data_IF_502694518585
#
_entry.id   IF_502694518585
#
_cell.length_a   1.000
_cell.length_b   1.000
_cell.length_c   1.000
_cell.angle_alpha   90.00
_cell.angle_beta   90.00
_cell.angle_gamma   90.00
#
_symmetry.space_group_name_H-M   'P 1'
#
loop_
_entity.id
_entity.type
_entity.pdbx_description
1 polymer ?
#
# COMPACT_ATOMS: atom_id res chain seq x y z
N UNK A 1 -3.31 -4.65 31.89
CA UNK A 1 -4.25 -4.35 31.11
C UNK A 1 -4.70 -4.82 29.65
N UNK A 2 -5.50 -5.47 29.40
CA UNK A 2 -6.14 -6.37 27.87
C UNK A 2 -6.58 -4.54 27.10
N UNK A 3 -5.67 -4.51 26.26
CA UNK A 3 -5.76 -3.71 24.86
C UNK A 3 -6.82 -3.90 24.08
N UNK A 4 -7.97 -3.69 23.47
CA UNK A 4 -8.57 -3.64 22.81
C UNK A 4 -8.64 -2.77 21.45
N UNK A 5 -8.88 -3.01 20.98
CA UNK A 5 -8.85 -3.10 19.00
C UNK A 5 -9.86 -3.15 18.19
N UNK A 6 -10.76 -1.74 17.74
CA UNK A 6 -11.93 -1.87 16.99
C UNK A 6 -11.35 -2.18 15.75
N UNK A 7 -12.24 -2.94 14.91
CA UNK A 7 -11.87 -3.02 13.57
C UNK A 7 -13.07 -2.49 12.70
N UNK A 8 -13.18 -1.17 12.00
CA UNK A 8 -13.96 -1.20 10.90
C UNK A 8 -14.07 -0.72 9.83
N UNK A 9 -15.57 -0.78 9.61
CA UNK A 9 -15.16 -1.19 7.89
C UNK A 9 -16.80 -0.99 7.08
N UNK A 10 -16.90 -0.84 6.04
CA UNK A 10 -17.66 -0.54 5.30
C UNK A 10 -19.06 -2.34 5.57
N UNK A 11 -20.42 -1.86 5.43
CA UNK A 11 -21.24 -2.85 5.52
C UNK A 11 -21.02 -3.99 3.99
N UNK A 12 -21.64 -5.23 4.42
CA UNK A 12 -21.57 -5.73 3.06
C UNK A 12 -22.90 -5.32 2.41
N UNK A 13 -23.31 -5.12 1.46
CA UNK A 13 -24.48 -5.40 0.56
C UNK A 13 -25.27 -6.21 0.68
N UNK A 14 -25.12 -7.19 1.04
CA UNK A 14 -25.87 -8.52 1.63
C UNK A 14 -26.49 -8.19 2.57
N UNK A 15 -26.65 -7.49 3.56
CA UNK A 15 -27.35 -7.45 4.59
C UNK A 15 -26.96 -8.82 5.62
N UNK A 16 -25.65 -9.16 5.73
CA UNK A 16 -25.32 -10.27 6.60
C UNK A 16 -24.20 -9.76 7.86
N UNK A 17 -24.15 -10.35 8.73
CA UNK A 17 -23.02 -9.73 9.88
C UNK A 17 -22.02 -10.04 10.03
N UNK A 18 -21.19 -10.14 8.45
CA UNK A 18 -20.00 -9.84 8.12
C UNK A 18 -19.64 -8.84 7.35
N UNK A 19 -18.82 -8.08 8.48
CA UNK A 19 -19.31 -6.37 8.27
C UNK A 19 -17.87 -6.09 7.13
N UNK A 20 -17.13 -6.93 6.04
CA UNK A 20 -16.36 -6.54 5.29
C UNK A 20 -16.71 -7.77 3.85
N UNK A 21 -17.51 -7.64 2.78
CA UNK A 21 -17.17 -8.22 1.78
C UNK A 21 -16.93 -7.09 0.53
N UNK A 22 -15.51 -7.43 -0.11
CA UNK A 22 -15.29 -6.76 -1.37
C UNK A 22 -14.37 -5.48 -1.25
N UNK A 23 -13.54 -5.19 0.05
CA UNK A 23 -13.21 -3.83 -0.11
C UNK A 23 -11.81 -4.01 -0.60
N UNK A 24 -11.76 -4.35 -1.72
CA UNK A 24 -10.76 -4.29 -3.09
C UNK A 24 -9.40 -4.49 -2.27
N UNK A 25 -9.56 -5.75 -1.70
CA UNK A 25 -8.14 -6.35 -1.28
C UNK A 25 -7.20 -5.45 -0.18
N UNK A 26 -7.96 -5.01 0.77
CA UNK A 26 -7.45 -3.97 1.90
C UNK A 26 -6.76 -5.19 3.02
N UNK A 27 -7.65 -5.75 3.33
CA UNK A 27 -8.22 -6.79 4.12
C UNK A 27 -9.53 -7.76 3.96
N UNK A 28 -9.16 -8.88 2.86
CA UNK A 28 -10.15 -10.07 2.67
C UNK A 28 -10.38 -10.53 3.92
N UNK A 29 -11.94 -11.15 4.25
CA UNK A 29 -12.67 -11.76 4.73
C UNK A 29 -11.41 -12.45 5.43
N UNK A 30 -10.87 -13.64 4.83
CA UNK A 30 -9.69 -14.92 4.99
C UNK A 30 -9.04 -14.30 5.75
N UNK A 31 -8.24 -12.71 5.89
CA UNK A 31 -6.92 -12.22 6.50
C UNK A 31 -7.54 -12.13 7.57
N UNK A 32 -8.78 -11.26 8.30
CA UNK A 32 -9.04 -10.97 9.54
C UNK A 32 -9.21 -12.48 10.47
N UNK A 33 -9.69 -13.52 10.29
CA UNK A 33 -9.49 -14.78 11.45
C UNK A 33 -8.41 -14.83 12.00
N UNK A 34 -7.28 -15.26 11.09
CA UNK A 34 -6.00 -15.60 11.68
C UNK A 34 -5.43 -14.44 12.30
N UNK A 35 -5.52 -13.24 11.67
CA UNK A 35 -5.42 -12.15 12.33
C UNK A 35 -5.92 -11.82 13.91
N UNK A 36 -6.97 -11.72 14.20
CA UNK A 36 -7.61 -11.83 15.13
C UNK A 36 -7.13 -12.54 16.04
N UNK A 37 -7.10 -14.22 15.80
CA UNK A 37 -7.02 -14.91 16.53
C UNK A 37 -5.15 -14.83 17.37
N UNK A 38 -4.25 -14.48 16.81
CA UNK A 38 -2.97 -13.82 16.72
C UNK A 38 -3.11 -12.65 17.97
N UNK A 39 -4.09 -11.47 17.65
CA UNK A 39 -4.08 -10.75 18.02
C UNK A 39 -4.82 -10.82 19.45
N UNK A 40 -5.50 -12.23 19.68
CA UNK A 40 -6.39 -12.53 21.31
C UNK A 40 -5.07 -13.32 22.02
N UNK A 41 -4.30 -14.39 21.06
CA UNK A 41 -3.27 -14.91 21.73
C UNK A 41 -1.99 -14.29 22.55
N UNK A 42 -2.26 -12.81 21.58
CA UNK A 42 -1.34 -11.73 22.58
C UNK A 42 -1.69 -11.10 23.56
N UNK A 43 -2.97 -11.42 23.77
CA UNK A 43 -3.60 -10.28 24.84
C UNK A 43 -4.87 -9.63 24.54
N UNK A 44 -4.75 -9.41 23.45
CA UNK A 44 -5.95 -8.14 22.79
C UNK A 44 -7.18 -8.88 22.84
N UNK A 45 -8.53 -7.89 22.41
CA UNK A 45 -9.82 -7.87 23.00
C UNK A 45 -9.96 -7.22 21.11
N UNK A 46 -10.54 -8.23 20.13
CA UNK A 46 -10.92 -7.43 18.75
C UNK A 46 -12.53 -7.27 19.02
N UNK A 47 -13.21 -6.44 17.87
CA UNK A 47 -14.25 -6.29 17.86
C UNK A 47 -14.73 -5.47 16.34
N UNK A 48 -15.77 -6.14 15.60
CA UNK A 48 -15.96 -5.58 14.37
C UNK A 48 -17.07 -4.58 14.64
N UNK A 49 -17.09 -3.61 13.87
CA UNK A 49 -17.79 -2.33 13.42
C UNK A 49 -18.17 -1.79 11.81
N UNK A 50 -19.06 -2.08 11.64
CA UNK A 50 -19.09 -1.02 10.28
C UNK A 50 -18.99 0.77 10.83
N UNK A 51 -18.76 1.29 9.87
CA UNK A 51 -18.54 3.20 10.38
C UNK A 51 -19.60 3.40 11.56
N UNK A 52 -20.69 2.93 10.43
CA UNK A 52 -21.94 4.16 11.15
C UNK A 52 -22.46 3.01 13.13
N UNK A 53 -22.46 1.31 12.52
CA UNK A 53 -22.07 1.34 14.04
C UNK A 53 -20.93 2.14 15.58
N UNK A 54 -19.88 2.13 14.90
CA UNK A 54 -18.78 2.73 15.48
C UNK A 54 -19.09 3.99 15.98
N UNK A 55 -19.98 4.74 15.27
CA UNK A 55 -20.51 6.36 15.47
C UNK A 55 -21.57 6.51 16.73
N UNK A 56 -22.78 5.58 16.21
CA UNK A 56 -23.46 5.47 17.38
C UNK A 56 -23.08 4.96 17.99
N UNK A 57 -22.41 3.85 18.96
CA UNK A 57 -22.61 2.96 19.99
C UNK A 57 -21.25 3.54 20.47
N UNK A 58 -21.38 3.24 22.23
CA UNK A 58 -20.21 3.83 22.92
C UNK A 58 -19.22 3.00 22.91
N UNK A 59 -18.18 2.96 22.18
CA UNK A 59 -17.26 2.13 21.76
C UNK A 59 -15.93 2.22 22.90
N UNK A 60 -15.40 1.21 23.30
CA UNK A 60 -14.56 1.00 23.92
C UNK A 60 -13.09 0.94 23.44
N UNK A 61 -12.43 1.06 23.10
CA UNK A 61 -11.34 0.68 22.16
C UNK A 61 -9.65 1.47 22.51
N UNK A 62 -9.02 0.60 22.68
CA UNK A 62 -7.54 1.53 22.81
C UNK A 62 -7.09 2.20 20.98
N UNK A 63 -7.41 1.48 20.36
CA UNK A 63 -7.42 1.71 18.60
C UNK A 63 -8.45 1.25 18.25
N UNK A 64 -8.27 1.37 16.50
CA UNK A 64 -8.96 1.41 15.27
C UNK A 64 -8.51 1.40 14.53
N UNK A 65 -8.82 0.07 13.68
CA UNK A 65 -8.28 -0.12 12.50
C UNK A 65 -9.59 0.41 11.48
N UNK A 66 -9.17 1.36 10.37
CA UNK A 66 -10.38 1.37 9.48
C UNK A 66 -10.12 0.54 8.27
N UNK A 67 -10.67 -0.01 7.86
CA UNK A 67 -10.52 -0.82 6.33
C UNK A 67 -11.52 -0.26 5.50
N UNK A 68 -11.06 0.80 4.40
CA UNK A 68 -11.50 0.60 3.45
C UNK A 68 -11.27 1.30 2.18
N UNK A 69 -11.10 1.26 1.02
CA UNK A 69 -10.65 1.44 -0.54
C UNK A 69 -10.19 3.28 -0.16
N UNK A 70 -8.85 3.76 -0.29
CA UNK A 70 -8.94 4.97 -0.02
C UNK A 70 -9.63 5.88 -1.56
N UNK A 71 -9.56 5.47 -2.47
CA UNK A 71 -9.69 6.05 -3.82
C UNK A 71 -11.42 5.77 -4.16
N UNK A 72 -11.56 4.35 -3.62
CA UNK A 72 -12.98 4.56 -3.72
C UNK A 72 -13.91 5.22 -3.07
N UNK A 73 -13.46 5.62 -1.35
CA UNK A 73 -14.20 5.66 -0.58
C UNK A 73 -14.58 7.54 -0.97
N UNK A 74 -13.11 8.05 -1.48
CA UNK A 74 -13.19 9.54 -1.66
C UNK A 74 -14.37 9.93 -3.01
N UNK A 75 -14.55 9.01 -3.53
CA UNK A 75 -15.62 8.68 -4.58
C UNK A 75 -17.15 8.52 -4.58
N UNK A 76 -16.94 8.32 -3.43
CA UNK A 76 -18.12 7.93 -2.64
C UNK A 76 -18.60 9.11 -1.55
N UNK A 77 -19.28 10.17 -1.87
CA UNK A 77 -19.23 11.44 -0.82
C UNK A 77 -20.17 10.54 0.58
N UNK A 78 -20.97 9.90 0.50
CA UNK A 78 -21.49 9.26 1.85
C UNK A 78 -20.48 8.46 2.42
N UNK A 79 -19.75 7.38 1.49
CA UNK A 79 -18.95 6.63 2.65
C UNK A 79 -17.94 7.61 3.06
N UNK A 80 -17.36 8.61 2.51
CA UNK A 80 -16.13 9.39 2.98
C UNK A 80 -16.45 10.17 4.16
N UNK A 81 -17.63 10.59 4.23
CA UNK A 81 -18.66 11.75 5.42
C UNK A 81 -18.75 10.52 6.31
N UNK A 82 -19.36 9.10 6.37
CA UNK A 82 -19.15 8.29 7.55
C UNK A 82 -17.54 7.84 7.74
N UNK A 83 -16.68 7.62 7.19
CA UNK A 83 -15.54 7.99 7.88
C UNK A 83 -14.98 9.06 8.23
N UNK A 84 -14.98 10.26 8.23
CA UNK A 84 -14.68 11.49 8.76
C UNK A 84 -15.71 11.66 9.85
N UNK A 85 -16.67 11.07 10.02
CA UNK A 85 -17.93 11.32 10.88
C UNK A 85 -16.88 9.89 12.68
N UNK A 86 -16.77 8.94 11.96
CA UNK A 86 -15.80 7.80 12.39
C UNK A 86 -14.97 8.30 13.34
N UNK A 87 -13.79 9.15 12.68
CA UNK A 87 -13.19 9.68 12.91
C UNK A 87 -12.88 10.51 13.63
N UNK A 88 -14.15 11.53 13.73
CA UNK A 88 -14.38 12.58 14.76
C UNK A 88 -14.86 11.57 16.25
N UNK A 89 -15.62 10.79 15.98
CA UNK A 89 -16.00 9.91 17.42
C UNK A 89 -14.74 8.89 17.57
N UNK A 90 -13.79 8.88 17.28
CA UNK A 90 -12.62 7.91 17.59
C UNK A 90 -11.86 9.53 18.58
N UNK A 91 -11.64 10.27 17.84
CA UNK A 91 -10.82 11.77 18.59
C UNK A 91 -11.31 11.90 20.25
N UNK A 92 -12.74 12.07 19.85
CA UNK A 92 -13.73 12.42 21.00
C UNK A 92 -13.71 11.28 22.01
N UNK A 93 -13.13 10.36 22.03
CA UNK A 93 -13.30 8.93 22.38
C UNK A 93 -11.24 8.15 23.06
N UNK A 94 -10.53 9.24 22.73
CA UNK A 94 -9.24 9.12 22.49
C UNK A 94 -8.94 7.96 21.97
N UNK A 95 -9.39 7.10 20.81
CA UNK A 95 -9.09 5.98 20.40
C UNK A 95 -7.95 6.19 19.30
N UNK A 96 -6.89 5.56 19.13
CA UNK A 96 -6.04 5.31 18.31
C UNK A 96 -6.06 5.65 17.10
N UNK A 97 -6.11 6.24 15.97
CA UNK A 97 -6.86 5.74 14.53
C UNK A 97 -5.33 5.51 13.68
N UNK A 98 -5.91 3.92 13.48
CA UNK A 98 -5.11 3.24 12.38
C UNK A 98 -5.38 3.73 10.66
N UNK A 99 -5.02 4.45 9.92
CA UNK A 99 -5.96 4.56 8.49
C UNK A 99 -6.73 5.68 8.88
N UNK A 100 -6.93 6.38 9.51
CA UNK A 100 -7.97 7.48 9.86
C UNK A 100 -7.84 8.31 8.55
N UNK A 101 -8.81 9.77 8.64
CA UNK A 101 -9.57 10.35 7.71
C UNK A 101 -8.03 10.87 6.61
N UNK A 102 -7.64 11.60 7.62
CA UNK A 102 -6.20 12.79 7.32
C UNK A 102 -5.72 11.65 6.37
N UNK A 103 -4.72 10.54 7.21
CA UNK A 103 -4.21 9.68 6.22
C UNK A 103 -4.88 9.02 4.93
N UNK A 104 -6.22 9.00 5.07
CA UNK A 104 -6.84 8.51 3.98
C UNK A 104 -6.75 9.28 2.83
N UNK A 105 -6.97 10.68 3.20
CA UNK A 105 -7.20 11.75 2.44
C UNK A 105 -5.24 11.98 1.56
N UNK A 106 -4.53 11.52 1.98
CA UNK A 106 -3.23 12.04 1.84
C UNK A 106 -2.97 10.80 0.59
N UNK A 107 -3.21 9.32 1.41
CA UNK A 107 -2.62 8.24 0.54
C UNK A 107 -3.76 8.14 -1.08
N UNK A 108 -5.12 8.54 -1.21
CA UNK A 108 -6.03 8.91 -1.61
C UNK A 108 -5.44 9.90 -3.45
N UNK A 109 -4.72 10.71 -2.88
CA UNK A 109 -3.72 11.71 -3.92
C UNK A 109 -2.34 11.17 -3.92
N UNK A 110 -1.96 10.93 -5.36
CA UNK A 110 -0.32 11.08 -5.33
C UNK A 110 0.64 12.34 -5.07
N UNK A 111 -0.42 13.55 -5.96
CA UNK A 111 0.01 14.80 -5.51
C UNK A 111 0.36 14.98 -4.09
N UNK A 112 -0.68 15.44 -3.55
CA UNK A 112 -0.55 14.47 -1.81
C UNK A 112 0.16 14.12 -1.07
N UNK A 113 0.09 12.80 -1.65
CA UNK A 113 1.21 11.56 -0.83
C UNK A 113 2.62 12.23 -1.55
N UNK A 114 3.06 12.62 -2.70
CA UNK A 114 4.07 13.12 -2.72
C UNK A 114 4.55 14.20 -2.26
N UNK A 115 4.23 15.62 -1.86
CA UNK A 115 4.13 16.52 -1.25
C UNK A 115 4.59 16.42 0.62
N UNK A 116 3.86 15.41 0.89
CA UNK A 116 3.82 15.03 2.15
C UNK A 116 5.09 14.15 2.50
N UNK A 117 5.30 13.02 1.57
CA UNK A 117 6.43 12.30 1.89
C UNK A 117 7.70 12.85 1.48
N UNK A 118 7.64 13.82 0.17
CA UNK A 118 9.03 14.25 -0.18
C UNK A 118 9.36 15.26 1.41
N UNK A 119 8.02 16.06 1.69
CA UNK A 119 8.64 16.92 2.85
C UNK A 119 8.82 16.04 4.25
N UNK A 120 8.85 15.20 4.46
CA UNK A 120 9.17 13.98 5.00
C UNK A 120 10.76 13.54 4.88
N UNK A 121 11.48 14.02 3.56
CA UNK A 121 12.66 13.28 3.50
C UNK A 121 12.90 11.98 2.64
N UNK A 122 11.45 11.64 2.21
CA UNK A 122 11.20 10.44 1.70
C UNK A 122 12.28 10.09 0.05
N UNK A 123 12.81 8.91 -0.40
CA UNK A 123 12.87 9.36 -2.02
C UNK A 123 11.99 9.23 -2.69
N UNK A 124 11.52 9.86 -3.46
CA UNK A 124 10.55 10.13 -4.77
C UNK A 124 11.39 10.61 -5.76
N UNK A 125 10.59 9.99 -6.91
CA UNK A 125 10.97 10.61 -8.38
C UNK A 125 10.63 12.45 -8.20
N UNK A 126 11.30 12.95 -8.85
CA UNK A 126 11.13 14.34 -8.90
C UNK A 126 9.72 15.04 -9.43
N UNK A 127 8.97 15.32 -9.03
CA UNK A 127 7.78 16.20 -9.19
C UNK A 127 7.87 17.19 -10.16
N UNK A 128 7.04 17.74 -11.05
CA UNK A 128 6.88 18.15 -12.06
C UNK A 128 5.52 19.42 -11.46
N UNK A 129 5.50 20.46 -11.36
CA UNK A 129 5.06 21.47 -11.47
C UNK A 129 4.57 22.81 -12.07
N UNK A 130 4.00 22.82 -12.48
CA UNK A 130 3.39 24.59 -13.45
C UNK A 130 4.60 23.84 -14.88
N UNK A 131 4.70 23.20 -15.20
CA UNK A 131 5.74 23.29 -16.88
C UNK A 131 4.07 22.68 -17.78
N UNK A 132 4.25 23.34 -18.93
CA UNK A 132 4.01 23.18 -20.25
C UNK A 132 4.19 22.32 -20.93
N UNK A 133 5.66 22.02 -20.92
CA UNK A 133 6.39 21.35 -21.85
C UNK A 133 7.43 20.20 -20.70
N UNK A 134 7.80 19.37 -20.96
CA UNK A 134 8.27 18.36 -20.28
C UNK A 134 9.64 18.79 -20.92
N UNK A 135 10.81 19.02 -19.19
CA UNK A 135 12.11 19.69 -19.57
C UNK A 135 13.13 17.70 -19.53
N UNK A 136 12.44 17.32 -19.26
CA UNK A 136 13.62 15.70 -19.38
C UNK A 136 12.04 14.57 -19.67
N UNK A 137 12.74 13.60 -19.79
CA UNK A 137 11.41 12.33 -19.96
C UNK A 137 10.66 12.40 -18.91
N UNK A 138 9.13 12.31 -18.89
CA UNK A 138 8.21 12.50 -17.91
C UNK A 138 7.20 11.27 -18.13
N UNK A 139 6.98 10.72 -16.64
CA UNK A 139 5.69 9.82 -16.39
C UNK A 139 4.63 10.34 -15.86
N UNK A 140 3.82 10.24 -16.87
CA UNK A 140 2.34 11.33 -16.58
C UNK A 140 1.06 10.25 -16.50
N UNK A 141 0.43 10.66 -15.17
CA UNK A 141 -0.35 9.78 -14.84
C UNK A 141 -1.75 10.78 -14.20
N UNK A 142 -2.45 9.88 -13.64
CA UNK A 142 -3.42 10.64 -13.15
C UNK A 142 -3.61 10.82 -11.48
N UNK A 143 -3.65 12.10 -11.08
CA UNK A 143 -3.43 12.34 -9.29
C UNK A 143 -4.58 11.08 -8.89
N UNK A 144 -5.25 10.86 -9.59
CA UNK A 144 -6.51 10.03 -8.42
C UNK A 144 -7.05 8.67 -8.20
N UNK A 145 -6.39 8.02 -9.80
CA UNK A 145 -6.78 7.06 -10.03
C UNK A 145 -6.12 5.93 -9.91
N UNK A 146 -6.36 5.09 -9.58
CA UNK A 146 -5.71 3.62 -10.10
C UNK A 146 -6.40 3.25 -11.36
N UNK A 147 -5.02 2.16 -12.07
CA UNK A 147 -5.06 1.95 -13.21
C UNK A 147 -5.42 2.51 -14.20
N UNK A 148 -4.97 4.03 -14.34
CA UNK A 148 -5.23 4.79 -15.43
C UNK A 148 -4.14 4.77 -16.66
N UNK A 149 -4.44 5.02 -17.38
CA UNK A 149 -3.11 4.82 -18.80
C UNK A 149 -2.10 6.05 -18.16
N UNK A 150 -0.47 5.44 -17.67
CA UNK A 150 0.48 5.89 -17.87
C UNK A 150 1.04 6.26 -19.38
N UNK A 151 1.15 7.86 -19.29
CA UNK A 151 1.97 8.37 -20.24
C UNK A 151 3.10 8.35 -20.28
N UNK A 152 4.24 8.05 -21.22
CA UNK A 152 6.06 8.68 -21.40
C UNK A 152 5.58 9.63 -21.85
N UNK A 153 5.61 11.11 -21.87
CA UNK A 153 6.60 12.24 -22.16
C UNK A 153 7.60 12.48 -22.52
N UNK A 154 8.51 12.44 -23.93
CA UNK A 154 9.19 12.82 -24.06
C UNK A 154 9.80 14.21 -24.01
N UNK A 155 11.24 14.82 -23.06
CA UNK A 155 11.85 16.04 -23.70
C UNK A 155 11.44 16.87 -24.74
N UNK A 156 10.56 18.06 -24.40
CA UNK A 156 10.07 19.15 -25.38
C UNK A 156 8.62 18.95 -25.63
N UNK A 157 8.24 17.83 -25.15
CA UNK A 157 6.79 17.05 -25.88
C UNK A 157 5.62 17.78 -24.68
N UNK A 158 4.30 18.39 -25.06
CA UNK A 158 3.61 19.25 -24.34
C UNK A 158 2.94 18.28 -23.02
N UNK A 159 3.03 18.70 -22.00
CA UNK A 159 2.66 17.85 -20.69
C UNK A 159 0.87 18.32 -20.47
N UNK A 160 -0.10 17.91 -20.60
CA UNK A 160 -1.24 17.38 -20.26
C UNK A 160 -2.17 18.35 -18.78
N UNK A 161 -2.99 19.17 -18.83
CA UNK A 161 -3.10 19.76 -17.48
C UNK A 161 -3.66 18.93 -16.65
N UNK A 162 -3.88 19.50 -14.93
CA UNK A 162 -4.13 18.43 -14.35
C UNK A 162 -3.43 16.95 -14.29
N UNK A 163 -2.38 17.05 -14.71
CA UNK A 163 -1.87 15.55 -14.43
C UNK A 163 -0.64 15.41 -13.23
N UNK A 164 -0.66 14.30 -12.49
CA UNK A 164 0.46 14.32 -11.81
C UNK A 164 2.03 13.48 -12.44
N UNK A 165 2.71 14.52 -12.53
CA UNK A 165 3.66 14.33 -13.44
C UNK A 165 4.76 14.30 -12.94
N UNK A 166 6.07 13.28 -12.83
CA UNK A 166 7.21 12.99 -12.24
C UNK A 166 7.93 12.67 -13.40
N UNK A 167 9.63 12.51 -12.97
CA UNK A 167 10.72 12.35 -13.71
C UNK A 167 10.47 10.72 -13.67
N UNK A 168 10.91 10.48 -15.16
CA UNK A 168 11.18 9.15 -15.45
C UNK A 168 12.01 8.40 -14.91
N UNK A 169 12.04 7.25 -14.26
CA UNK A 169 13.13 6.24 -12.84
C UNK A 169 13.15 4.95 -14.31
N UNK A 170 14.40 5.12 -14.53
CA UNK A 170 14.61 4.22 -15.61
C UNK A 170 14.29 2.94 -14.66
N UNK A 171 13.61 1.77 -14.68
CA UNK A 171 13.25 0.34 -14.24
C UNK A 171 13.60 -0.53 -15.17
N UNK A 172 14.38 -0.34 -15.78
CA UNK A 172 13.99 -1.84 -16.82
C UNK A 172 15.31 -2.58 -16.62
N UNK A 173 14.86 -3.67 -16.25
CA UNK A 173 16.14 -5.04 -16.17
C UNK A 173 16.53 -5.91 -17.06
N UNK A 174 17.13 -6.60 -18.16
CA UNK A 174 17.31 -7.42 -18.72
C UNK A 174 17.81 -8.93 -18.24
N UNK A 175 16.86 -10.07 -18.67
CA UNK A 175 16.73 -11.41 -18.25
C UNK A 175 16.83 -12.15 -19.20
N UNK A 176 17.85 -13.07 -19.42
CA UNK A 176 18.27 -13.80 -21.16
C UNK A 176 18.29 -12.70 -22.06
N UNK A 177 17.28 -12.51 -23.55
CA UNK A 177 17.20 -11.98 -24.41
C UNK A 177 16.56 -10.75 -24.12
N UNK A 178 15.79 -10.95 -23.23
CA UNK A 178 14.27 -9.93 -22.91
C UNK A 178 14.45 -8.83 -22.09
N UNK A 179 13.91 -7.63 -21.96
CA UNK A 179 14.14 -6.12 -21.05
C UNK A 179 12.57 -6.47 -20.30
N UNK A 180 12.53 -5.96 -18.82
CA UNK A 180 11.30 -6.05 -18.34
C UNK A 180 11.33 -4.84 -17.48
N UNK A 181 10.17 -3.87 -17.47
CA UNK A 181 10.14 -3.13 -16.31
C UNK A 181 9.88 -3.81 -15.08
N UNK A 182 10.44 -3.12 -13.81
CA UNK A 182 10.13 -3.87 -12.68
C UNK A 182 9.66 -2.57 -11.87
N UNK A 183 9.30 -3.01 -11.10
CA UNK A 183 8.15 -2.73 -9.74
C UNK A 183 8.44 -3.23 -8.65
N UNK A 184 8.92 -2.86 -7.40
CA UNK A 184 9.26 -3.64 -6.13
C UNK A 184 7.38 -3.31 -5.37
N UNK A 185 6.97 -3.85 -4.93
CA UNK A 185 5.82 -4.14 -3.90
C UNK A 185 6.11 -4.35 -2.58
N UNK A 186 6.19 -3.39 -1.71
CA UNK A 186 7.03 -3.53 -0.20
C UNK A 186 5.33 -3.46 1.13
N UNK A 187 4.79 -4.74 1.33
CA UNK A 187 3.74 -5.29 2.51
C UNK A 187 4.45 -4.73 3.97
N UNK A 188 4.05 -3.41 4.06
CA UNK A 188 4.58 -3.15 5.78
C UNK A 188 3.56 -2.70 6.90
N UNK A 189 3.79 -3.36 7.96
CA UNK A 189 3.09 -2.96 9.45
C UNK A 189 3.52 -1.88 9.84
N UNK A 190 3.48 -0.54 10.00
CA UNK A 190 4.21 0.41 10.34
C UNK A 190 5.86 0.65 9.94
N UNK A 191 6.70 0.36 10.97
CA UNK A 191 7.49 0.41 10.03
C UNK A 191 8.44 -0.56 9.95
N UNK A 192 7.90 -2.06 9.94
CA UNK A 192 8.71 -3.10 9.14
C UNK A 192 7.68 -3.75 7.93
N UNK A 193 8.61 -4.18 7.30
CA UNK A 193 8.30 -4.28 5.60
C UNK A 193 8.34 -5.87 6.08
N UNK A 194 7.32 -6.46 5.72
CA UNK A 194 7.07 -7.77 6.23
C UNK A 194 7.19 -8.95 4.86
N UNK A 195 6.69 -8.38 3.22
CA UNK A 195 7.46 -8.87 2.66
C UNK A 195 7.69 -7.87 1.58
N UNK A 196 8.68 -8.31 0.32
CA UNK A 196 8.88 -7.56 -1.09
C UNK A 196 8.49 -8.49 -1.91
N UNK A 197 7.37 -8.08 -2.84
CA UNK A 197 7.83 -8.74 -4.09
C UNK A 197 8.02 -8.53 -5.21
N UNK A 198 8.63 -8.97 -6.17
CA UNK A 198 8.61 -8.16 -7.65
C UNK A 198 7.14 -8.23 -8.64
N UNK A 199 7.03 -7.12 -9.07
CA UNK A 199 6.11 -7.18 -10.17
C UNK A 199 7.16 -6.88 -11.51
N UNK A 200 6.80 -7.57 -12.61
CA UNK A 200 7.40 -7.42 -13.94
C UNK A 200 6.79 -7.19 -15.05
N UNK A 201 6.96 -6.68 -16.13
CA UNK A 201 6.22 -6.67 -17.27
C UNK A 201 7.38 -6.49 -18.68
N UNK A 202 7.18 -7.61 -19.73
CA UNK A 202 7.84 -6.97 -20.80
C UNK A 202 7.87 -5.95 -21.06
N UNK A 203 9.08 -5.01 -21.63
CA UNK A 203 8.71 -3.88 -21.85
C UNK A 203 8.25 -3.77 -23.68
N UNK A 204 7.24 -3.66 -24.06
CA UNK A 204 6.49 -3.13 -25.08
C UNK A 204 6.07 -2.28 -25.63
N UNK A 205 6.46 -1.10 -25.95
CA UNK A 205 5.94 0.19 -27.07
C UNK A 205 6.22 0.94 -25.61
N UNK A 206 5.48 2.05 -25.49
CA UNK A 206 5.37 3.11 -24.73
C UNK A 206 4.51 3.31 -23.70
N UNK A 207 3.77 1.65 -23.35
CA UNK A 207 3.29 2.46 -21.93
C UNK A 207 4.18 0.96 -20.96
N UNK A 208 4.66 1.86 -19.53
CA UNK A 208 5.32 1.71 -18.39
C UNK A 208 4.71 1.39 -17.50
N UNK A 209 3.38 0.97 -17.35
CA UNK A 209 2.63 0.66 -16.15
C UNK A 209 2.89 -0.65 -16.01
N UNK A 210 2.95 -1.23 -14.63
CA UNK A 210 3.20 -2.55 -14.36
C UNK A 210 1.79 -2.83 -13.45
N UNK A 211 1.40 -3.69 -13.84
CA UNK A 211 0.32 -3.92 -12.74
C UNK A 211 0.57 -5.90 -12.37
N UNK A 212 -0.46 -6.35 -11.61
CA UNK A 212 -0.40 -7.62 -10.66
C UNK A 212 0.37 -8.45 -12.02
N UNK A 213 -1.34 -8.50 -13.15
CA UNK A 213 -1.57 -9.52 -13.88
C UNK A 213 -0.56 -9.58 -15.37
N UNK A 214 0.40 -8.58 -15.25
CA UNK A 214 0.94 -8.43 -15.86
C UNK A 214 2.75 -9.14 -16.12
N UNK A 215 2.92 -9.12 -14.47
CA UNK A 215 4.08 -10.57 -14.49
C UNK A 215 3.89 -11.34 -14.93
N UNK A 216 4.90 -12.19 -15.54
CA UNK A 216 4.93 -13.26 -16.27
C UNK A 216 5.25 -14.55 -15.31
N UNK A 217 4.39 -15.89 -15.26
CA UNK A 217 4.49 -16.71 -14.03
C UNK A 217 5.78 -17.96 -14.66
N UNK A 218 6.79 -16.82 -14.34
CA UNK A 218 8.21 -17.79 -14.66
C UNK A 218 9.23 -17.09 -13.70
N UNK A 219 9.05 -18.37 -12.69
CA UNK A 219 9.73 -18.53 -11.89
C UNK A 219 11.26 -18.07 -11.82
N UNK A 220 11.91 -18.84 -12.83
CA UNK A 220 13.68 -18.08 -13.34
C UNK A 220 13.55 -16.45 -13.01
N UNK A 221 12.65 -16.19 -13.61
CA UNK A 221 12.57 -15.15 -14.58
C UNK A 221 12.36 -14.12 -12.77
N UNK A 222 11.20 -14.36 -11.81
CA UNK A 222 10.79 -13.93 -10.69
C UNK A 222 12.53 -14.27 -9.43
N UNK A 223 12.64 -14.94 -9.63
CA UNK A 223 14.11 -15.24 -8.60
C UNK A 223 15.50 -14.70 -8.70
N UNK A 224 15.69 -14.61 -10.20
CA UNK A 224 16.20 -13.55 -10.84
C UNK A 224 16.34 -12.68 -10.50
N UNK A 225 15.21 -11.54 -10.80
CA UNK A 225 14.84 -9.81 -10.02
C UNK A 225 14.52 -9.91 -8.99
N UNK A 226 14.44 -11.11 -8.09
CA UNK A 226 14.45 -11.07 -6.44
C UNK A 226 15.71 -11.07 -6.08
N UNK A 227 16.76 -11.31 -6.88
CA UNK A 227 18.23 -11.82 -6.25
C UNK A 227 18.94 -10.66 -6.94
N UNK A 228 19.00 -10.18 -8.01
CA UNK A 228 19.76 -8.88 -8.15
C UNK A 228 18.87 -7.83 -7.99
N UNK A 229 17.84 -7.32 -7.88
CA UNK A 229 17.01 -6.20 -7.38
C UNK A 229 16.65 -5.67 -6.41
N UNK A 230 16.31 -7.04 -5.36
CA UNK A 230 15.89 -6.69 -3.92
C UNK A 230 16.81 -6.92 -3.35
N UNK A 231 17.30 -8.19 -3.01
CA UNK A 231 18.39 -8.54 -2.22
C UNK A 231 19.72 -7.30 -1.65
N UNK A 232 20.31 -6.83 -2.99
CA UNK A 232 21.06 -5.51 -2.36
C UNK A 232 20.59 -4.61 -1.93
N UNK A 233 19.11 -4.17 -2.53
CA UNK A 233 18.30 -3.23 -1.79
C UNK A 233 17.46 -3.33 -0.43
N UNK A 234 17.75 -4.46 -0.38
CA UNK A 234 17.12 -5.26 1.14
C UNK A 234 16.87 -3.72 2.18
N UNK A 235 18.15 -3.59 2.35
CA UNK A 235 18.18 -2.61 3.66
C UNK A 235 17.69 -1.25 3.62
N UNK A 236 18.05 -0.51 2.29
CA UNK A 236 17.40 0.51 1.57
C UNK A 236 16.02 0.46 1.39
N UNK A 237 15.14 -0.26 1.08
CA UNK A 237 13.67 -0.45 1.01
C UNK A 237 13.48 -0.74 2.61
N UNK A 238 13.84 -1.23 3.46
CA UNK A 238 13.61 -1.14 4.35
C UNK A 238 13.45 -0.08 5.36
N UNK A 239 14.24 1.12 5.14
CA UNK A 239 14.58 1.87 5.81
C UNK A 239 13.61 3.14 5.43
N UNK A 240 13.38 3.23 3.68
CA UNK A 240 12.58 3.80 2.94
C UNK A 240 10.89 3.56 3.65
N UNK A 241 10.86 2.38 3.90
CA UNK A 241 9.37 2.27 4.55
C UNK A 241 9.17 2.47 5.57
N UNK A 242 10.40 2.14 6.81
CA UNK A 242 10.08 2.77 7.99
C UNK A 242 10.14 4.17 7.91
N UNK A 243 10.43 4.96 7.31
CA UNK A 243 10.79 6.39 6.81
C UNK A 243 8.91 7.09 6.70
N UNK A 244 8.67 5.68 5.65
CA UNK A 244 7.20 6.43 5.62
C UNK A 244 5.84 6.23 6.23
N UNK A 245 6.42 4.58 7.19
CA UNK A 245 6.02 4.57 8.39
C UNK A 245 5.71 5.92 9.66
N UNK A 246 7.07 6.63 9.85
CA UNK A 246 7.27 7.89 10.46
C UNK A 246 6.53 9.21 9.90
N UNK A 247 6.36 8.87 8.71
CA UNK A 247 5.57 10.04 8.25
C UNK A 247 3.81 9.87 8.63
N UNK A 248 3.41 8.52 8.24
CA UNK A 248 1.59 8.76 8.34
C UNK A 248 1.06 7.79 9.56
N UNK A 249 2.13 7.17 10.22
CA UNK A 249 1.74 7.14 11.32
C UNK A 249 1.63 5.07 11.32
N UNK A 250 1.13 4.56 12.70
CA UNK A 250 1.01 3.15 12.67
C UNK A 250 0.14 3.34 11.25
N UNK A 251 -0.06 1.74 10.22
CA UNK A 251 -0.85 1.34 9.28
C UNK A 251 -0.53 0.16 8.73
N UNK A 252 -1.56 -0.22 8.08
CA UNK A 252 -0.85 -1.74 6.75
C UNK A 252 -0.90 -1.06 5.67
N UNK A 253 0.62 -0.93 5.28
CA UNK A 253 1.03 0.08 3.72
C UNK A 253 1.54 -1.48 2.84
N UNK A 254 0.78 -0.56 1.49
CA UNK A 254 1.32 -1.49 0.33
C UNK A 254 2.08 -0.01 -0.46
N UNK A 255 3.75 -0.08 -0.50
CA UNK A 255 4.18 0.61 -0.90
C UNK A 255 5.15 0.06 -2.57
N UNK A 256 4.70 0.96 -3.61
CA UNK A 256 5.28 0.67 -4.63
C UNK A 256 6.46 1.35 -4.61
N UNK A 257 7.86 0.82 -5.15
CA UNK A 257 8.93 1.32 -5.26
C UNK A 257 9.59 1.04 -6.34
N UNK A 258 10.34 2.37 -6.99
CA UNK A 258 10.85 2.22 -8.34
C UNK A 258 12.61 1.60 -8.28
N UNK A 259 13.10 0.52 -8.53
CA UNK A 259 14.50 0.73 -8.32
C UNK A 259 15.31 1.10 -9.68
N UNK A 260 15.60 2.11 -9.63
CA UNK A 260 16.63 2.69 -10.34
C UNK A 260 17.70 1.71 -10.90
N UNK A 261 17.83 1.42 -11.83
CA UNK A 261 18.88 0.77 -12.65
C UNK A 261 20.49 1.05 -12.64
N UNK A 262 20.36 2.16 -13.25
CA UNK A 262 21.64 3.30 -13.38
C UNK A 262 22.60 3.52 -12.01
N UNK A 263 21.91 4.15 -10.50
CA UNK A 263 22.43 4.68 -9.53
C UNK A 263 22.07 3.27 -8.78
N UNK A 264 21.01 2.73 -8.72
CA UNK A 264 20.95 1.58 -7.60
C UNK A 264 19.79 2.18 -6.74
N UNK A 265 19.74 3.50 -6.73
CA UNK A 265 18.69 3.45 -5.54
C UNK A 265 17.34 3.52 -5.61
N UNK A 266 16.72 3.44 -4.87
CA UNK A 266 14.75 2.94 -4.28
C UNK A 266 14.28 4.43 -4.50
N UNK A 267 13.52 4.72 -4.92
CA UNK A 267 12.30 5.70 -5.09
C UNK A 267 11.00 5.42 -4.68
N UNK A 268 10.53 5.67 -3.65
CA UNK A 268 8.96 5.24 -3.45
C UNK A 268 7.83 6.09 -5.18
N UNK A 269 7.19 5.09 -5.30
CA UNK A 269 6.09 6.08 -6.06
C UNK A 269 4.99 5.96 -6.03
N UNK A 270 4.55 5.33 -4.90
CA UNK A 270 3.32 5.50 -4.36
C UNK A 270 3.03 4.54 -2.90
N UNK A 271 2.34 5.31 -2.16
CA UNK A 271 1.42 4.08 -1.06
C UNK A 271 0.45 4.17 -0.83
N UNK A 272 -0.46 3.04 -0.90
CA UNK A 272 -1.78 2.92 -0.76
C UNK A 272 -1.87 1.96 0.86
N UNK A 273 -3.31 1.30 1.09
CA UNK A 273 -3.92 0.60 1.85
C UNK A 273 -4.12 -0.78 1.19
N UNK A 274 -4.05 -1.10 0.24
CA UNK A 274 -3.58 -2.37 -0.46
C UNK A 274 -2.88 -3.19 0.04
N UNK A 275 -2.67 -3.53 1.30
CA UNK A 275 -1.78 -4.24 2.03
C UNK A 275 -2.01 -5.52 1.60
N UNK A 276 -2.71 -6.33 1.50
CA UNK A 276 -3.31 -7.86 1.29
C UNK A 276 -4.05 -7.86 -0.45
N UNK A 277 -3.04 -8.52 -1.59
CA UNK A 277 -3.30 -8.29 -2.92
C UNK A 277 -3.76 -9.77 -3.37
N UNK A 278 -4.55 -10.21 -3.04
CA UNK A 278 -5.78 -11.36 -3.79
C UNK A 278 -5.24 -11.36 -4.77
N UNK A 279 -5.31 -10.49 -5.59
CA UNK A 279 -5.41 -10.68 -7.34
C UNK A 279 -4.22 -11.05 -7.64
N UNK A 280 -2.60 -10.52 -7.10
CA UNK A 280 -1.27 -10.60 -7.10
C UNK A 280 -1.25 -12.46 -6.70
N UNK A 281 -1.46 -12.60 -5.18
CA UNK A 281 -1.54 -13.83 -5.00
C UNK A 281 -2.05 -14.98 -5.94
N UNK A 282 -3.59 -15.34 -5.99
CA UNK A 282 -3.66 -15.71 -6.86
C UNK A 282 -2.88 -16.12 -8.76
N UNK A 283 -2.40 -15.06 -8.84
CA UNK A 283 -1.70 -15.06 -9.93
C UNK A 283 -0.26 -15.65 -10.07
N UNK A 284 0.12 -15.62 -8.77
CA UNK A 284 1.66 -16.02 -8.94
C UNK A 284 1.62 -17.62 -8.00
N UNK A 285 0.57 -18.02 -7.71
CA UNK A 285 -0.05 -19.08 -6.45
C UNK A 285 0.60 -20.01 -7.33
N UNK A 286 0.51 -20.56 -8.60
CA UNK A 286 1.08 -22.03 -9.29
C UNK A 286 2.95 -21.31 -9.31
N UNK A 287 3.31 -20.46 -8.82
CA UNK A 287 4.77 -20.82 -8.82
C UNK A 287 5.66 -21.08 -7.43
N UNK A 288 4.34 -20.87 -6.41
CA UNK A 288 5.43 -20.43 -5.15
C UNK A 288 6.07 -21.36 -4.34
N UNK A 289 5.90 -22.55 -4.62
CA UNK A 289 6.77 -24.02 -4.50
C UNK A 289 8.18 -23.51 -5.35
N UNK A 290 8.58 -22.98 -6.45
CA UNK A 290 9.65 -22.86 -7.18
C UNK A 290 10.24 -20.94 -6.52
N UNK A 291 9.56 -20.31 -5.63
CA UNK A 291 9.82 -19.01 -5.65
C UNK A 291 11.34 -19.00 -4.68
N UNK A 292 12.31 -18.70 -4.16
CA UNK A 292 12.67 -18.33 -3.19
C UNK A 292 12.38 -17.18 -2.55
N UNK A 293 11.61 -16.59 -2.73
CA UNK A 293 10.61 -15.84 -1.78
C UNK A 293 9.30 -15.88 -1.52
N UNK A 294 8.46 -16.74 -0.97
CA UNK A 294 7.25 -16.93 -0.64
C UNK A 294 6.51 -16.33 0.33
N UNK A 295 7.45 -15.11 0.98
CA UNK A 295 6.82 -14.95 2.14
C UNK A 295 5.48 -14.38 2.00
N UNK A 296 5.22 -13.51 0.92
CA UNK A 296 3.59 -12.89 0.73
C UNK A 296 2.44 -13.71 0.63
N UNK A 297 3.19 -15.21 -0.03
CA UNK A 297 1.93 -16.34 -0.56
C UNK A 297 1.91 -17.09 0.87
N UNK A 298 2.80 -16.65 1.75
CA UNK A 298 2.42 -18.08 2.96
C UNK A 298 1.60 -17.83 3.86
N UNK A 299 0.93 -19.17 4.43
CA UNK A 299 -0.74 -18.88 4.39
C UNK A 299 -0.49 -18.17 6.64
N UNK A 300 1.19 -17.35 7.36
CA UNK A 300 0.95 -17.35 8.36
C UNK A 300 1.06 -15.96 8.15
N UNK A 301 1.35 -14.93 6.65
CA UNK A 301 1.34 -13.38 6.74
C UNK A 301 0.18 -12.70 7.71
N UNK A 302 -1.10 -12.63 7.58
CA UNK A 302 -1.82 -12.17 8.48
C UNK A 302 -1.52 -12.65 10.21
N UNK A 303 -0.79 -14.00 10.37
CA UNK A 303 -0.72 -13.85 12.07
C UNK A 303 0.62 -13.25 12.25
N UNK A 304 1.87 -12.80 11.42
CA UNK A 304 3.27 -12.00 11.54
C UNK A 304 2.71 -10.53 10.90
N UNK A 305 1.46 -10.37 10.36
CA UNK A 305 1.10 -8.96 10.58
C UNK A 305 0.34 -8.68 11.90
N UNK A 306 -0.46 -9.71 12.47
CA UNK A 306 -0.95 -9.25 13.69
C UNK A 306 0.24 -8.90 14.87
N UNK A 307 1.34 -9.92 14.64
CA UNK A 307 2.53 -9.72 15.73
C UNK A 307 3.39 -8.18 15.66
N UNK A 308 3.66 -8.01 14.51
CA UNK A 308 4.21 -6.50 14.05
C UNK A 308 3.34 -5.48 14.86
N UNK A 309 2.36 -5.54 14.01
CA UNK A 309 0.63 -5.00 14.45
C UNK A 309 0.68 -4.36 16.09
N UNK A 310 0.52 -5.64 17.12
CA UNK A 310 0.53 -5.74 18.41
C UNK A 310 1.53 -5.62 19.17
N UNK A 311 2.84 -5.16 18.60
CA UNK A 311 4.30 -4.78 18.86
C UNK A 311 4.37 -3.40 18.93
N UNK A 312 4.00 -2.80 17.47
CA UNK A 312 3.79 -1.14 17.32
C UNK A 312 2.85 -0.58 18.44
N UNK A 313 1.52 -1.30 17.86
CA UNK A 313 0.74 -0.47 19.21
C UNK A 313 0.92 -0.58 20.52
N UNK A 314 1.83 -1.44 20.99
CA UNK A 314 2.00 -1.50 22.48
C UNK A 314 3.28 -0.54 23.28
N UNK A 315 3.77 0.11 21.70
CA UNK A 315 5.09 1.19 21.88
C UNK A 315 4.02 2.32 22.04
N UNK A 316 3.05 2.86 21.26
CA UNK A 316 2.75 4.18 21.10
C UNK A 316 1.68 4.08 21.74
N UNK A 317 1.32 3.23 22.73
CA UNK A 317 0.30 3.08 24.13
C UNK A 317 1.05 3.36 25.33
N UNK A 318 2.32 3.62 24.95
CA UNK A 318 3.49 3.13 26.36
C UNK A 318 3.92 4.74 26.22
N UNK A 319 3.83 5.37 25.41
CA UNK A 319 5.10 6.38 25.18
C UNK A 319 3.88 8.17 25.49
#
# INVERSE_FOLDING_TARGET
MVLRVAIVGRASEAGDAAPFPGAGGKMPPHFLPPFERTLAALGMETSRYTFRQFIDADVQADAAIFIYAEVGARRSVDLWQAIEQAGKAADARNILLVHGPLIGRIVADKTLTHQTLSAAGIPMPRMLSDHSVAPFKVFSNEKQASHAPVVVVNPGERLLPNRYDTEWIDTIHDFMSKRYYVVLRAMCVGPHCLSIFVRARPVVQRDASVHNTDTPLDAALLNFLYEQVVVPRSVAIASLCAGVAGALGLGFYAHDILPERSTGRVLLCETNFKFYDDLYRQHIWPLRDQLINDDYLSDDFPQRSAECFAAELRKLLSS
#
